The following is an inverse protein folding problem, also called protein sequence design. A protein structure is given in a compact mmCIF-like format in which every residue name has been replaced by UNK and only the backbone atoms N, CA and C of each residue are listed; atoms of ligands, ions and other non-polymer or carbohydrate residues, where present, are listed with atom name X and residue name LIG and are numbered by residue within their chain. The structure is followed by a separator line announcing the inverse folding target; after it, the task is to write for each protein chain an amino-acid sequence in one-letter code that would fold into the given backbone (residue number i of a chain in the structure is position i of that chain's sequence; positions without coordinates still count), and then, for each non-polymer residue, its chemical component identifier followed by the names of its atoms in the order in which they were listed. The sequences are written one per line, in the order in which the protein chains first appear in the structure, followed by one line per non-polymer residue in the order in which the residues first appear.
data_IF_964777705632
#
_entry.id   IF_964777705632
#
_cell.length_a   1.000
_cell.length_b   1.000
_cell.length_c   1.000
_cell.angle_alpha   90.00
_cell.angle_beta   90.00
_cell.angle_gamma   90.00
#
_symmetry.space_group_name_H-M   'P 1'
#
loop_
_entity.id
_entity.type
_entity.pdbx_description
1 polymer ?
#
# COMPACT_ATOMS: atom_id res chain seq x y z
N UNK A 1 15.87 -1.87 11.83
CA UNK A 1 15.23 -1.47 10.76
C UNK A 1 13.77 -2.02 10.01
N UNK A 2 12.80 -1.89 10.21
CA UNK A 2 11.65 -2.64 9.67
C UNK A 2 11.03 -1.87 8.50
N UNK A 3 11.90 -0.98 7.64
CA UNK A 3 11.30 -0.62 6.86
C UNK A 3 11.46 -1.40 5.03
N UNK A 4 10.05 -1.69 4.72
CA UNK A 4 9.74 -2.53 3.69
C UNK A 4 9.95 -1.31 2.31
N UNK A 5 10.60 -2.20 1.78
CA UNK A 5 10.31 -1.36 -0.06
C UNK A 5 9.80 -2.29 -0.95
N UNK A 6 8.64 -1.96 -1.58
CA UNK A 6 8.12 -2.48 -2.73
C UNK A 6 7.88 -1.90 -4.21
N UNK A 7 7.66 -2.30 -5.21
CA UNK A 7 6.85 -1.10 -6.18
C UNK A 7 5.83 -1.20 -5.81
N UNK A 8 5.39 0.48 -5.99
CA UNK A 8 4.19 1.45 -6.03
C UNK A 8 3.72 1.55 -7.55
N UNK A 9 1.94 0.54 -7.50
CA UNK A 9 0.97 0.36 -8.71
C UNK A 9 0.45 2.46 -8.29
N UNK A 10 0.51 3.26 -9.21
CA UNK A 10 0.09 4.01 -9.85
C UNK A 10 -1.50 3.96 -10.06
N UNK A 11 -2.04 4.51 -8.64
CA UNK A 11 -3.55 4.76 -9.03
C UNK A 11 -4.03 6.45 -9.81
N UNK A 12 -5.80 6.43 -9.63
CA UNK A 12 -5.93 7.39 -10.18
C UNK A 12 -5.73 8.76 -9.75
N UNK A 13 -5.34 9.44 -10.33
CA UNK A 13 -5.38 11.19 -10.19
C UNK A 13 -6.53 11.85 -9.94
N UNK A 14 -6.62 12.62 -9.42
CA UNK A 14 -7.88 13.87 -9.10
C UNK A 14 -7.44 14.86 -8.31
N UNK A 15 -8.51 15.74 -8.11
CA UNK A 15 -8.34 16.70 -7.28
C UNK A 15 -8.30 16.51 -5.67
N UNK A 16 -8.06 15.18 -4.97
CA UNK A 16 -7.69 15.01 -4.30
C UNK A 16 -5.85 14.30 -3.88
N UNK A 17 -5.38 14.17 -5.47
CA UNK A 17 -4.29 14.31 -5.38
C UNK A 17 -3.71 12.95 -6.46
N UNK A 18 -2.71 12.21 -5.72
CA UNK A 18 -2.13 10.93 -6.76
C UNK A 18 -2.36 9.77 -5.62
N UNK A 19 -3.16 8.67 -6.24
CA UNK A 19 -3.26 7.56 -5.18
C UNK A 19 -2.08 6.12 -5.76
N UNK A 20 -1.37 5.80 -4.46
CA UNK A 20 -0.50 4.80 -5.13
C UNK A 20 -0.96 3.23 -4.45
N UNK A 21 -0.71 2.73 -4.53
CA UNK A 21 -0.87 1.00 -3.93
C UNK A 21 0.64 0.68 -3.88
N UNK A 22 0.64 -0.20 -2.68
CA UNK A 22 1.57 -1.17 -2.55
C UNK A 22 1.15 -2.15 -2.12
N UNK A 23 1.60 -3.60 -3.16
CA UNK A 23 1.42 -4.77 -2.34
C UNK A 23 2.77 -5.44 -1.92
N UNK A 24 2.51 -6.11 -0.56
CA UNK A 24 3.88 -6.60 0.28
C UNK A 24 4.00 -7.57 0.72
N UNK A 25 4.78 -8.61 0.79
CA UNK A 25 4.52 -9.79 1.78
C UNK A 25 5.20 -9.33 3.12
N UNK A 26 4.52 -9.44 4.00
CA UNK A 26 4.86 -9.65 5.56
C UNK A 26 4.65 -10.68 6.62
N UNK A 27 5.63 -11.50 6.79
CA UNK A 27 6.42 -12.60 7.64
C UNK A 27 6.17 -12.25 8.77
N UNK A 28 5.39 -13.00 9.96
CA UNK A 28 5.33 -12.38 11.54
C UNK A 28 5.67 -13.95 11.83
N UNK A 29 6.38 -14.16 12.54
CA UNK A 29 6.35 -15.42 13.09
C UNK A 29 6.52 -16.40 11.63
N UNK A 30 5.55 -18.12 12.19
CA UNK A 30 6.38 -18.49 10.76
C UNK A 30 5.22 -17.95 9.95
N UNK A 31 4.01 -17.12 9.99
CA UNK A 31 3.14 -17.14 8.72
C UNK A 31 3.80 -15.74 7.98
N UNK A 32 3.22 -15.93 6.92
CA UNK A 32 3.25 -14.62 5.51
C UNK A 32 1.87 -14.07 5.27
N UNK A 33 1.71 -12.94 5.12
CA UNK A 33 0.69 -12.42 4.59
C UNK A 33 0.75 -11.31 3.46
N UNK A 34 0.13 -11.71 2.30
CA UNK A 34 0.09 -10.14 1.13
C UNK A 34 -0.59 -9.14 1.67
N UNK A 35 -0.07 -7.92 2.40
CA UNK A 35 -0.59 -6.92 2.59
C UNK A 35 -0.79 -5.95 1.81
N UNK A 36 -2.09 -5.49 1.33
CA UNK A 36 -2.43 -3.74 0.18
C UNK A 36 -2.21 -3.13 1.34
N UNK A 37 -1.45 -1.90 1.46
CA UNK A 37 -1.71 -0.45 1.30
C UNK A 37 -2.09 0.41 0.44
N UNK A 38 -2.83 1.56 0.24
CA UNK A 38 -2.81 2.28 -0.24
C UNK A 38 -2.69 3.88 -0.05
N UNK A 39 -1.87 4.54 -0.45
CA UNK A 39 -1.75 5.84 0.06
C UNK A 39 -2.14 6.73 -0.93
N UNK A 40 -1.95 8.40 -0.62
CA UNK A 40 -2.47 9.22 -1.07
C UNK A 40 -1.36 10.21 -1.11
N UNK A 41 -0.82 10.89 -2.45
CA UNK A 41 0.07 12.41 -1.63
C UNK A 41 -1.23 13.42 -2.44
N UNK A 42 -1.73 13.95 -1.67
CA UNK A 42 -2.58 15.44 -1.59
C UNK A 42 -1.58 16.79 -2.59
N UNK A 43 -2.73 17.53 -3.21
CA UNK A 43 -2.21 18.26 -3.80
C UNK A 43 -1.07 19.38 -2.39
N UNK A 44 -0.19 19.81 -2.63
CA UNK A 44 0.53 20.77 -2.06
C UNK A 44 1.16 19.47 -1.06
N UNK A 45 1.33 18.45 -0.94
CA UNK A 45 2.18 17.58 0.11
C UNK A 45 2.78 17.00 -0.67
N UNK A 46 4.09 16.93 -0.19
CA UNK A 46 5.55 16.01 -0.57
C UNK A 46 5.50 14.44 -0.12
N UNK A 47 4.97 14.55 0.65
CA UNK A 47 4.53 13.26 1.89
C UNK A 47 3.36 12.42 1.44
N UNK A 48 3.44 11.08 1.31
CA UNK A 48 2.57 10.46 1.18
C UNK A 48 0.97 10.52 2.77
N UNK A 49 0.34 9.59 2.19
CA UNK A 49 -1.20 9.59 3.56
C UNK A 49 -1.72 8.45 3.45
N UNK A 50 -1.35 7.38 4.07
CA UNK A 50 -1.95 6.43 4.29
C UNK A 50 -3.71 6.25 4.30
N UNK A 51 -4.33 5.35 3.53
CA UNK A 51 -5.69 5.85 3.28
C UNK A 51 -6.38 4.59 3.87
N UNK A 52 -5.58 3.44 3.42
CA UNK A 52 -6.15 2.04 3.65
C UNK A 52 -5.03 1.22 3.78
N UNK A 53 -4.84 -0.21 4.90
CA UNK A 53 -3.86 -0.83 4.66
C UNK A 53 -4.80 -2.12 5.32
N UNK A 54 -4.88 -3.62 4.79
CA UNK A 54 -5.40 -4.93 4.96
C UNK A 54 -4.88 -5.87 4.45
N UNK A 55 -4.69 -6.92 5.18
CA UNK A 55 -4.34 -8.26 4.27
C UNK A 55 -4.97 -9.07 3.31
N UNK A 56 -4.74 -9.14 2.03
CA UNK A 56 -5.23 -9.90 1.06
C UNK A 56 -5.90 -11.20 1.64
N UNK A 57 -7.02 -11.40 1.09
CA UNK A 57 -7.25 -12.84 1.22
C UNK A 57 -6.81 -13.65 -0.05
N UNK A 58 -6.31 -14.89 -0.20
CA UNK A 58 -6.23 -15.97 -0.96
C UNK A 58 -7.32 -16.13 -1.65
N UNK A 59 -8.10 -15.66 -2.62
CA UNK A 59 -9.00 -16.31 -3.19
C UNK A 59 -8.89 -17.63 -3.24
N UNK A 60 -8.76 -18.70 -3.01
CA UNK A 60 -8.71 -20.36 -3.71
C UNK A 60 -9.42 -20.09 -4.57
N UNK A 61 -9.47 -20.22 -5.95
CA UNK A 61 -10.01 -20.48 -6.78
C UNK A 61 -11.09 -21.87 -7.45
#
# INVERSE_FOLDING_TARGET
QIVKTDDAETGIRDEHGQRYRIDFKLSWHDREATIRSAWNIRPDEDFPRLVTCYPLEEVSK
#
